data_IF_586333062945
#
_entry.id   IF_586333062945
#
_cell.length_a   1.000
_cell.length_b   1.000
_cell.length_c   1.000
_cell.angle_alpha   90.00
_cell.angle_beta   90.00
_cell.angle_gamma   90.00
#
_symmetry.space_group_name_H-M   'P 1'
#
loop_
_entity.id
_entity.type
_entity.pdbx_description
1 polymer ?
#
# COMPACT_ATOMS: atom_id res chain seq x y z
N UNK A 1 4.91 -59.03 24.34
CA UNK A 1 5.57 -58.42 25.24
C UNK A 1 4.55 -57.36 25.35
N UNK A 2 3.96 -56.62 26.46
CA UNK A 2 3.31 -55.51 26.47
C UNK A 2 4.13 -54.35 26.93
N UNK A 3 4.46 -53.00 26.45
CA UNK A 3 5.17 -52.06 26.78
C UNK A 3 4.81 -51.74 28.11
N UNK A 4 5.95 -51.66 28.94
CA UNK A 4 5.61 -50.90 30.40
C UNK A 4 4.91 -49.82 30.53
N UNK A 5 3.88 -49.40 31.01
CA UNK A 5 3.68 -48.21 31.25
C UNK A 5 4.24 -46.87 31.72
N UNK A 6 5.51 -46.63 31.79
CA UNK A 6 6.78 -46.04 31.96
C UNK A 6 6.91 -45.52 29.72
N UNK A 7 7.15 -47.04 29.53
CA UNK A 7 7.65 -46.50 28.10
C UNK A 7 6.67 -46.14 27.09
N UNK A 8 5.29 -46.52 27.46
CA UNK A 8 4.05 -46.08 26.93
C UNK A 8 4.14 -44.43 26.80
N UNK A 9 4.16 -43.99 28.12
CA UNK A 9 4.21 -42.62 28.51
C UNK A 9 4.87 -42.06 27.90
N UNK A 10 6.63 -42.55 27.80
CA UNK A 10 7.65 -41.63 27.41
C UNK A 10 7.54 -41.64 25.54
N UNK A 11 6.97 -42.49 25.21
CA UNK A 11 6.77 -42.51 23.35
C UNK A 11 5.53 -41.22 23.42
N UNK A 12 4.42 -41.32 24.10
CA UNK A 12 4.00 -39.82 23.96
C UNK A 12 4.19 -38.70 24.46
N UNK A 13 4.99 -38.61 25.22
CA UNK A 13 5.49 -37.11 25.38
C UNK A 13 6.42 -36.97 24.34
N UNK A 14 7.45 -37.82 23.98
CA UNK A 14 8.03 -37.61 22.63
C UNK A 14 7.79 -37.64 21.25
N UNK A 15 6.29 -38.00 21.13
CA UNK A 15 5.68 -38.05 19.88
C UNK A 15 4.59 -36.05 19.82
N UNK A 16 4.58 -35.99 20.81
CA UNK A 16 3.82 -34.66 21.19
C UNK A 16 4.71 -33.72 20.93
N UNK A 17 5.98 -33.47 21.44
CA UNK A 17 7.20 -32.93 21.41
C UNK A 17 7.59 -33.00 19.78
N UNK A 18 7.68 -33.75 19.40
CA UNK A 18 7.94 -33.64 17.86
C UNK A 18 6.48 -33.07 16.72
N UNK A 19 5.70 -33.59 17.07
CA UNK A 19 4.42 -33.00 16.71
C UNK A 19 4.37 -31.57 16.81
N UNK A 20 4.95 -30.76 18.17
CA UNK A 20 4.94 -29.63 18.38
C UNK A 20 5.76 -28.76 17.46
N UNK A 21 7.08 -29.24 17.27
CA UNK A 21 7.78 -28.91 16.55
C UNK A 21 7.47 -28.44 15.08
N UNK A 22 6.74 -29.62 14.32
CA UNK A 22 6.72 -29.63 13.30
C UNK A 22 5.50 -29.03 13.23
N UNK A 23 4.39 -28.06 14.03
CA UNK A 23 3.83 -27.19 14.11
C UNK A 23 4.38 -25.78 14.26
N UNK A 24 5.28 -25.09 15.08
CA UNK A 24 6.23 -24.66 15.30
C UNK A 24 6.72 -24.26 13.93
N UNK A 25 7.59 -25.14 13.36
CA UNK A 25 8.32 -24.61 12.24
C UNK A 25 7.34 -24.42 10.96
N UNK A 26 6.33 -25.53 10.86
CA UNK A 26 4.72 -24.56 9.30
C UNK A 26 4.54 -23.17 10.01
N UNK A 27 4.14 -23.37 11.48
CA UNK A 27 3.64 -21.55 11.79
C UNK A 27 4.75 -20.41 11.74
N UNK A 28 5.77 -20.78 11.81
CA UNK A 28 6.81 -19.91 11.40
C UNK A 28 7.20 -19.81 9.63
N UNK A 29 7.85 -20.75 9.39
CA UNK A 29 7.69 -20.83 7.46
C UNK A 29 6.41 -19.99 7.22
N UNK A 30 5.31 -20.14 7.57
CA UNK A 30 3.77 -19.86 6.91
C UNK A 30 3.79 -18.10 7.22
N UNK A 31 4.34 -17.73 8.52
CA UNK A 31 4.62 -16.36 8.75
C UNK A 31 5.92 -15.67 7.84
N UNK A 32 6.82 -16.60 7.75
CA UNK A 32 7.66 -15.84 6.60
C UNK A 32 7.18 -15.44 5.29
N UNK A 33 6.52 -16.78 4.93
CA UNK A 33 6.01 -16.66 3.43
C UNK A 33 5.37 -15.75 3.30
N UNK A 34 4.11 -15.55 4.20
CA UNK A 34 2.95 -14.47 4.47
C UNK A 34 4.19 -12.86 4.16
N UNK A 35 4.64 -12.99 5.53
CA UNK A 35 5.65 -11.63 5.59
C UNK A 35 6.81 -11.38 4.03
N UNK A 36 7.01 -12.02 3.54
CA UNK A 36 7.52 -11.71 2.37
C UNK A 36 6.77 -11.61 0.70
N UNK A 37 5.50 -12.60 0.88
CA UNK A 37 4.31 -12.32 -0.09
C UNK A 37 4.28 -10.87 0.01
N UNK A 38 3.18 -10.37 1.70
CA UNK A 38 3.25 -9.01 1.24
C UNK A 38 4.00 -7.87 0.78
N UNK A 39 5.76 -8.12 1.49
CA UNK A 39 6.28 -7.22 0.80
C UNK A 39 6.87 -6.93 -0.63
N UNK A 40 6.20 -7.89 -1.31
CA UNK A 40 6.50 -8.19 -2.57
C UNK A 40 5.64 -7.53 -3.39
N UNK A 41 5.58 -6.08 -3.38
CA UNK A 41 4.72 -5.21 -4.31
C UNK A 41 5.17 -3.36 -4.02
N UNK A 42 6.88 -3.33 -5.16
CA UNK A 42 6.82 -1.51 -5.21
C UNK A 42 7.32 -1.84 -6.31
N UNK A 43 6.42 -1.89 -7.37
CA UNK A 43 6.22 -1.47 -8.98
C UNK A 43 6.74 0.33 -9.05
N UNK A 44 7.41 1.10 -9.50
CA UNK A 44 7.56 2.15 -9.14
C UNK A 44 6.03 3.40 -9.67
N UNK A 45 5.88 3.89 -8.62
CA UNK A 45 4.33 4.30 -8.65
C UNK A 45 4.36 5.64 -9.76
N UNK A 46 3.17 5.41 -10.74
CA UNK A 46 3.11 5.88 -12.14
C UNK A 46 1.57 6.82 -11.79
N UNK A 47 1.66 8.38 -11.81
CA UNK A 47 0.40 8.49 -12.09
C UNK A 47 -0.30 7.84 -12.90
N UNK A 48 -1.64 7.82 -12.97
CA UNK A 48 -2.92 7.05 -13.62
C UNK A 48 -3.27 7.84 -14.70
N UNK A 49 -3.21 9.07 -14.53
CA UNK A 49 -3.99 9.71 -15.60
C UNK A 49 -2.72 10.12 -16.84
N UNK A 50 -1.48 10.38 -16.36
CA UNK A 50 -0.58 10.59 -17.51
C UNK A 50 0.08 9.70 -17.68
N UNK A 51 0.55 8.53 -16.81
CA UNK A 51 1.21 7.56 -17.39
C UNK A 51 2.91 7.80 -16.86
N UNK A 52 3.36 8.76 -16.76
CA UNK A 52 4.64 9.05 -15.97
C UNK A 52 4.88 8.96 -14.63
N UNK A 53 5.96 8.61 -14.11
CA UNK A 53 6.56 8.13 -12.84
C UNK A 53 6.49 9.32 -12.30
N UNK A 54 6.44 9.12 -11.19
CA UNK A 54 6.45 10.08 -9.96
C UNK A 54 7.93 10.80 -9.51
N UNK A 55 7.65 11.90 -9.13
CA UNK A 55 9.15 12.60 -8.41
C UNK A 55 8.69 13.24 -7.40
N UNK A 56 9.23 13.13 -6.20
CA UNK A 56 9.39 13.85 -4.66
C UNK A 56 9.18 15.22 -4.87
N UNK A 57 9.19 16.39 -5.73
CA UNK A 57 8.91 17.45 -6.14
C UNK A 57 8.32 17.91 -7.29
N UNK A 58 7.74 19.06 -7.13
CA UNK A 58 7.45 19.04 -8.53
C UNK A 58 5.79 18.93 -9.04
N UNK A 59 6.20 19.35 -10.62
CA UNK A 59 4.99 18.96 -11.10
C UNK A 59 5.15 17.42 -11.68
N UNK A 60 5.51 16.75 -11.10
CA UNK A 60 5.37 15.20 -10.61
C UNK A 60 4.91 14.74 -8.93
N UNK A 61 4.97 15.64 -8.41
CA UNK A 61 4.51 15.09 -7.14
C UNK A 61 3.40 14.67 -7.08
N UNK A 62 3.15 13.38 -6.70
CA UNK A 62 1.64 13.15 -6.14
C UNK A 62 1.02 13.51 -5.16
N UNK A 63 -0.11 14.48 -5.80
CA UNK A 63 -1.25 14.87 -5.34
C UNK A 63 -2.58 13.97 -4.44
N UNK A 64 -3.25 14.52 -3.46
CA UNK A 64 -4.22 13.77 -3.10
C UNK A 64 -5.22 14.36 -3.46
N UNK A 65 -6.25 14.07 -4.35
CA UNK A 65 -7.81 14.49 -3.92
C UNK A 65 -8.58 14.06 -3.20
N UNK A 66 -9.61 14.79 -2.71
CA UNK A 66 -10.58 14.61 -1.59
C UNK A 66 -11.33 12.91 -1.55
N UNK A 67 -11.32 12.21 -2.70
CA UNK A 67 -11.59 11.21 -2.78
C UNK A 67 -10.87 10.19 -2.50
N UNK A 68 -9.60 10.19 -2.16
CA UNK A 68 -8.24 9.64 -1.71
C UNK A 68 -7.51 9.50 -3.32
N UNK A 69 -7.97 9.28 -4.31
CA UNK A 69 -6.94 9.16 -5.51
C UNK A 69 -6.08 10.17 -5.48
N UNK A 70 -4.56 9.65 -6.16
CA UNK A 70 -3.46 10.45 -6.39
C UNK A 70 -3.33 10.72 -7.87
N UNK A 71 -2.84 12.34 -8.29
CA UNK A 71 -2.84 12.48 -9.17
C UNK A 71 -1.56 13.39 -9.26
N UNK A 72 -0.56 13.72 -10.50
CA UNK A 72 0.63 14.38 -9.78
C UNK A 72 -0.01 15.67 -10.23
N UNK A 73 0.79 16.49 -9.60
CA UNK A 73 0.14 18.27 -9.56
C UNK A 73 0.39 18.90 -11.00
N UNK A 74 1.12 18.32 -12.18
CA UNK A 74 0.93 18.98 -13.37
C UNK A 74 -0.34 17.81 -14.09
N UNK A 75 -0.95 16.98 -13.87
CA UNK A 75 -2.35 16.48 -13.94
C UNK A 75 -3.38 17.46 -13.15
N UNK A 76 -3.22 17.56 -11.77
CA UNK A 76 -3.94 18.75 -10.78
C UNK A 76 -3.88 20.01 -11.96
N UNK A 77 -2.89 20.67 -12.18
CA UNK A 77 -2.82 22.03 -12.98
C UNK A 77 -3.69 21.85 -14.25
N UNK A 78 -3.64 20.87 -14.81
CA UNK A 78 -4.26 21.15 -16.15
C UNK A 78 -5.54 21.10 -15.89
N UNK A 79 -6.09 19.75 -14.48
CA UNK A 79 -7.79 19.86 -14.33
C UNK A 79 -8.53 21.47 -13.92
N UNK A 80 -7.38 21.97 -13.31
CA UNK A 80 -7.79 23.13 -12.77
C UNK A 80 -7.90 24.19 -13.33
N UNK A 81 -7.56 24.32 -14.45
CA UNK A 81 -7.08 24.87 -15.92
C UNK A 81 -8.69 25.02 -16.21
N UNK A 82 -9.24 23.57 -16.56
CA UNK A 82 -10.53 23.34 -16.89
C UNK A 82 -11.64 23.16 -15.95
N UNK A 83 -11.29 23.62 -14.95
CA UNK A 83 -12.08 24.04 -13.75
C UNK A 83 -13.67 24.70 -14.41
N UNK A 84 -14.86 23.69 -13.05
CA UNK A 84 -16.22 24.70 -13.53
C UNK A 84 -16.02 26.20 -13.45
N UNK A 85 -16.69 27.14 -14.23
CA UNK A 85 -16.93 28.63 -13.43
C UNK A 85 -17.18 28.24 -12.01
N UNK A 86 -18.11 27.22 -11.24
CA UNK A 86 -18.11 27.25 -10.01
C UNK A 86 -16.88 26.67 -8.92
N UNK A 87 -15.66 26.98 -9.73
CA UNK A 87 -14.70 26.30 -9.02
C UNK A 87 -14.38 24.72 -8.45
N UNK A 88 -15.18 23.67 -9.60
CA UNK A 88 -15.31 22.31 -9.35
C UNK A 88 -14.32 21.91 -10.03
N UNK A 89 -13.53 20.83 -9.65
CA UNK A 89 -12.76 19.82 -10.46
C UNK A 89 -13.86 17.96 -10.19
N UNK A 90 -13.22 17.30 -11.52
CA UNK A 90 -14.31 15.81 -11.01
C UNK A 90 -12.62 15.02 -11.30
N UNK A 91 -12.32 14.28 -10.32
CA UNK A 91 -11.68 12.94 -10.15
C UNK A 91 -11.84 11.91 -11.51
N UNK A 92 -10.43 11.97 -12.49
CA UNK A 92 -10.70 10.91 -13.73
C UNK A 92 -10.68 9.81 -12.94
N UNK A 93 -10.48 9.41 -11.82
CA UNK A 93 -11.10 7.75 -11.94
C UNK A 93 -11.98 7.59 -11.03
N UNK A 94 -12.71 8.15 -10.71
CA UNK A 94 -14.24 7.95 -9.91
C UNK A 94 -15.27 9.16 -9.91
N UNK A 95 -15.07 10.02 -10.69
CA UNK A 95 -15.99 11.31 -10.69
C UNK A 95 -16.72 12.18 -9.68
N UNK A 96 -15.40 11.95 -8.61
CA UNK A 96 -16.35 12.60 -7.38
C UNK A 96 -15.38 13.93 -7.79
N UNK A 97 -16.52 15.20 -7.11
CA UNK A 97 -16.18 16.31 -7.77
C UNK A 97 -14.86 16.89 -6.06
N UNK A 98 -14.64 17.89 -6.21
CA UNK A 98 -13.63 18.50 -5.64
C UNK A 98 -13.44 20.04 -5.36
N UNK A 99 -13.88 20.91 -4.58
CA UNK A 99 -13.74 22.18 -5.14
C UNK A 99 -12.68 22.50 -4.57
N UNK A 100 -12.36 23.86 -5.46
CA UNK A 100 -10.80 24.25 -5.57
C UNK A 100 -10.67 25.65 -5.65
N UNK A 101 -9.68 26.49 -5.67
CA UNK A 101 -9.73 27.69 -6.01
C UNK A 101 -8.20 27.67 -6.71
N UNK A 102 -8.47 28.47 -7.81
CA UNK A 102 -7.42 28.36 -8.61
C UNK A 102 -6.10 29.07 -8.31
N UNK A 103 -5.93 29.90 -7.21
CA UNK A 103 -4.69 30.13 -6.68
C UNK A 103 -4.04 30.04 -5.77
N UNK A 104 -4.87 28.88 -5.10
CA UNK A 104 -4.45 28.25 -3.26
C UNK A 104 -4.77 26.58 -3.54
N UNK A 105 -4.86 25.64 -4.96
CA UNK A 105 -5.23 24.77 -5.31
C UNK A 105 -4.03 23.63 -4.64
N UNK A 106 -2.64 24.03 -4.94
CA UNK A 106 -1.53 23.88 -4.05
C UNK A 106 -1.95 23.35 -1.89
N UNK A 107 -2.68 24.27 -1.98
CA UNK A 107 -2.94 23.90 -0.23
C UNK A 107 -4.00 23.03 0.21
N UNK A 108 -5.15 23.32 -0.92
CA UNK A 108 -6.51 22.40 -1.00
C UNK A 108 -6.29 20.68 -1.38
N UNK A 109 -5.33 20.59 -1.82
CA UNK A 109 -4.64 19.11 -2.58
C UNK A 109 -3.36 18.88 -2.02
N UNK A 110 -3.19 18.59 -0.89
CA UNK A 110 -1.92 18.06 -0.29
C UNK A 110 -1.33 17.17 -0.77
N UNK A 111 -0.12 16.79 -0.58
CA UNK A 111 0.72 16.01 -1.32
C UNK A 111 0.69 14.41 -0.72
N UNK A 112 0.72 13.76 -1.61
CA UNK A 112 0.55 12.13 -0.99
C UNK A 112 1.96 11.77 -0.59
N UNK A 113 2.46 12.35 0.53
CA UNK A 113 3.35 11.69 1.52
C UNK A 113 4.03 9.98 1.58
N UNK A 114 2.69 8.97 1.41
CA UNK A 114 3.32 7.94 1.89
C UNK A 114 3.63 7.56 0.15
N UNK A 115 2.84 7.65 -0.55
CA UNK A 115 4.07 7.45 -2.35
C UNK A 115 5.34 8.21 -2.56
N UNK A 116 5.55 9.35 -1.75
CA UNK A 116 7.44 9.99 -1.95
C UNK A 116 7.51 9.03 -0.86
N UNK A 117 7.21 8.50 0.36
CA UNK A 117 7.80 7.72 0.96
C UNK A 117 8.52 6.04 0.16
N UNK A 118 7.65 6.00 -0.56
CA UNK A 118 7.53 4.38 -1.58
C UNK A 118 8.55 5.55 -2.75
N UNK A 119 8.64 6.22 -3.12
CA UNK A 119 9.90 6.65 -3.72
C UNK A 119 10.66 6.69 -3.73
N UNK A 120 11.12 7.22 -2.46
CA UNK A 120 12.49 7.21 -1.63
C UNK A 120 12.68 6.09 -0.95
N UNK A 121 12.50 5.25 -0.85
CA UNK A 121 12.50 3.91 -0.36
C UNK A 121 12.88 3.12 -1.62
N UNK A 122 13.67 3.64 -2.51
CA UNK A 122 14.73 3.31 -3.58
C UNK A 122 16.01 2.64 -3.50
#
# INVERSE_FOLDING_TARGET
MTPSAVGNIIFWVFLYFIIGCFALTYLIALYLYLRWFFRRSSKMPKCGNCGLKYKPTGNMAPRVLNCGHSCCGGCIKKLVGQMTWAGIIYCPFCTRSSLLNNKKWKSLVPINYSTICDILKK
#
